data_IF_254690912191
#
_entry.id   IF_254690912191
#
_cell.length_a   1.000
_cell.length_b   1.000
_cell.length_c   1.000
_cell.angle_alpha   90.00
_cell.angle_beta   90.00
_cell.angle_gamma   90.00
#
_symmetry.space_group_name_H-M   'P 1'
#
loop_
_entity.id
_entity.type
_entity.pdbx_description
1 polymer ?
#
# COMPACT_ATOMS: atom_id res chain seq x y z
N UNK A 1 1.59 -27.31 -13.57
CA UNK A 1 1.84 -25.57 -13.54
C UNK A 1 3.55 -25.77 -14.19
N UNK A 2 4.01 -24.95 -15.16
CA UNK A 2 5.13 -25.00 -15.88
C UNK A 2 5.96 -24.20 -14.66
N UNK A 3 7.18 -24.17 -14.61
CA UNK A 3 8.01 -22.98 -13.64
C UNK A 3 7.72 -21.87 -13.43
N UNK A 4 7.44 -21.49 -14.74
CA UNK A 4 7.63 -19.91 -14.35
C UNK A 4 6.22 -19.52 -13.82
N UNK A 5 4.56 -20.41 -14.33
CA UNK A 5 3.56 -20.53 -13.88
C UNK A 5 3.38 -20.11 -12.56
N UNK A 6 4.31 -20.67 -11.64
CA UNK A 6 4.81 -20.69 -9.92
C UNK A 6 5.33 -19.89 -9.49
N UNK A 7 5.50 -18.64 -10.36
CA UNK A 7 5.99 -17.51 -9.72
C UNK A 7 4.66 -16.35 -9.03
N UNK A 8 4.91 -16.12 -7.97
CA UNK A 8 4.14 -15.49 -6.70
C UNK A 8 4.14 -14.73 -6.27
N UNK A 9 3.27 -13.68 -6.24
CA UNK A 9 3.47 -12.56 -4.71
C UNK A 9 2.47 -13.19 -3.34
N UNK A 10 3.12 -13.03 -2.29
CA UNK A 10 2.26 -12.72 -0.80
C UNK A 10 1.93 -11.36 -0.57
N UNK A 11 0.73 -11.81 -0.65
CA UNK A 11 0.10 -10.92 -0.19
C UNK A 11 -0.73 -10.99 1.59
N UNK A 12 -0.94 -10.15 2.18
CA UNK A 12 -1.43 -10.47 3.52
C UNK A 12 -2.12 -8.78 4.14
N UNK A 13 -3.19 -9.19 4.63
CA UNK A 13 -3.87 -8.19 5.30
C UNK A 13 -5.00 -8.38 6.70
N UNK A 14 -5.00 -7.66 7.37
CA UNK A 14 -5.87 -7.93 8.64
C UNK A 14 -7.33 -7.31 8.30
N UNK A 15 -8.10 -8.35 9.11
CA UNK A 15 -9.69 -7.91 8.90
C UNK A 15 -10.10 -8.47 10.03
N UNK A 16 -10.91 -7.24 10.69
CA UNK A 16 -11.28 -6.67 11.95
C UNK A 16 -13.05 -8.03 11.76
N UNK A 17 -13.65 -8.87 12.95
CA UNK A 17 -13.90 -9.82 13.31
C UNK A 17 -14.93 -8.98 14.64
N UNK A 18 -15.85 -9.49 14.37
CA UNK A 18 -16.79 -9.63 15.73
C UNK A 18 -16.63 -10.61 16.84
N UNK A 19 -15.83 -10.26 17.57
CA UNK A 19 -15.40 -11.07 18.70
C UNK A 19 -16.87 -12.22 19.54
N UNK A 20 -16.99 -13.50 18.92
CA UNK A 20 -18.19 -14.14 19.58
C UNK A 20 -17.57 -15.54 19.80
N UNK A 21 -17.74 -16.75 20.31
CA UNK A 21 -17.80 -17.87 20.43
C UNK A 21 -18.73 -18.96 20.05
N UNK A 22 -18.68 -19.93 19.40
CA UNK A 22 -19.20 -20.74 18.71
C UNK A 22 -18.72 -22.15 18.69
N UNK A 23 -19.55 -23.49 19.26
CA UNK A 23 -19.59 -24.52 19.06
C UNK A 23 -19.78 -25.39 17.64
N UNK A 24 -18.72 -25.70 17.16
CA UNK A 24 -18.73 -26.52 15.67
C UNK A 24 -19.05 -28.17 16.61
N UNK A 25 -20.13 -28.66 16.25
CA UNK A 25 -20.67 -30.09 16.41
C UNK A 25 -20.10 -30.72 15.31
N UNK A 26 -20.14 -30.39 14.12
CA UNK A 26 -19.61 -30.88 13.14
C UNK A 26 -17.94 -31.62 13.47
N UNK A 27 -17.11 -30.47 13.79
CA UNK A 27 -15.67 -30.58 13.98
C UNK A 27 -15.50 -30.88 15.42
N UNK A 28 -16.44 -31.12 16.67
CA UNK A 28 -16.31 -30.92 17.84
C UNK A 28 -15.23 -29.99 18.82
N UNK A 29 -15.35 -29.04 17.81
CA UNK A 29 -14.43 -28.14 18.25
C UNK A 29 -15.44 -26.35 18.80
N UNK A 30 -14.70 -25.65 20.01
CA UNK A 30 -14.78 -24.10 19.76
C UNK A 30 -14.31 -23.32 19.35
N UNK A 31 -14.62 -22.32 18.29
CA UNK A 31 -14.34 -21.61 17.57
C UNK A 31 -14.64 -20.53 17.97
N UNK A 32 -13.95 -19.14 17.77
CA UNK A 32 -13.69 -18.18 18.63
C UNK A 32 -12.60 -17.55 19.12
N UNK A 33 -11.75 -18.27 19.61
CA UNK A 33 -10.55 -17.87 20.41
C UNK A 33 -9.22 -17.26 19.33
N UNK A 34 -8.42 -16.89 20.23
CA UNK A 34 -6.82 -16.62 19.52
C UNK A 34 -6.09 -17.76 18.74
N UNK A 35 -5.82 -18.08 17.41
CA UNK A 35 -4.81 -18.81 17.45
C UNK A 35 -3.70 -18.63 16.08
N UNK A 36 -2.44 -18.36 16.47
CA UNK A 36 -1.73 -18.15 15.68
C UNK A 36 -1.14 -19.17 14.52
N UNK A 37 -2.03 -19.88 14.77
CA UNK A 37 -0.77 -21.25 13.50
C UNK A 37 -0.62 -22.36 14.18
N UNK A 38 -0.62 -22.02 15.31
CA UNK A 38 0.50 -23.03 16.39
C UNK A 38 0.24 -23.15 17.53
N UNK A 39 -0.45 -22.49 18.46
CA UNK A 39 -1.43 -22.82 19.45
C UNK A 39 -2.73 -21.85 19.52
N UNK A 40 -3.59 -22.59 20.35
CA UNK A 40 -4.80 -21.65 20.79
C UNK A 40 -4.56 -20.95 22.26
N UNK A 41 -4.90 -20.00 22.13
CA UNK A 41 -5.18 -19.10 23.76
C UNK A 41 -6.82 -18.96 24.25
N UNK A 42 -6.62 -19.16 25.24
CA UNK A 42 -8.27 -18.54 25.79
C UNK A 42 -8.65 -17.07 25.83
N UNK A 43 -8.14 -16.41 25.01
CA UNK A 43 -8.40 -15.03 24.82
C UNK A 43 -9.14 -15.36 23.41
N UNK A 44 -10.91 -14.32 23.37
CA UNK A 44 -11.40 -13.95 22.01
C UNK A 44 -10.74 -13.49 20.94
N UNK A 45 -10.69 -13.67 19.87
CA UNK A 45 -10.26 -13.10 18.46
C UNK A 45 -11.35 -12.30 18.09
N UNK A 46 -11.17 -11.16 17.73
CA UNK A 46 -11.62 -10.01 17.34
C UNK A 46 -10.95 -9.82 15.80
N UNK A 47 -9.69 -10.20 15.53
CA UNK A 47 -9.24 -9.99 14.33
C UNK A 47 -8.49 -11.45 13.27
N UNK A 48 -8.96 -11.47 12.09
CA UNK A 48 -7.89 -12.60 11.21
C UNK A 48 -6.80 -11.62 10.68
N UNK A 49 -5.89 -12.28 10.43
CA UNK A 49 -5.06 -12.04 9.72
C UNK A 49 -4.80 -12.88 8.59
N UNK A 50 -4.89 -12.60 6.90
CA UNK A 50 -5.24 -13.58 6.13
C UNK A 50 -3.78 -13.53 4.96
N UNK A 51 -3.49 -14.54 4.36
CA UNK A 51 -2.55 -14.46 3.42
C UNK A 51 -2.78 -14.99 2.17
N UNK A 52 -2.56 -14.32 1.42
CA UNK A 52 -2.96 -14.88 -0.10
C UNK A 52 -1.72 -14.79 -0.99
N UNK A 53 -1.83 -15.77 -1.92
CA UNK A 53 -0.95 -15.86 -3.32
C UNK A 53 -1.30 -15.16 -4.11
N UNK A 54 -1.18 -14.89 -5.22
CA UNK A 54 -1.01 -13.82 -6.70
C UNK A 54 -0.05 -14.62 -7.51
N UNK A 55 -0.52 -15.25 -8.68
CA UNK A 55 0.09 -15.07 -9.01
C UNK A 55 0.39 -14.51 -10.51
N UNK A 56 1.86 -14.30 -10.44
CA UNK A 56 2.32 -12.65 -11.14
C UNK A 56 2.00 -13.06 -13.04
N UNK A 57 2.48 -14.51 -13.31
CA UNK A 57 2.44 -14.64 -14.74
C UNK A 57 0.85 -14.77 -15.15
N UNK A 58 0.55 -15.87 -14.05
CA UNK A 58 -0.95 -16.72 -14.10
C UNK A 58 -1.98 -15.89 -13.54
N UNK A 59 -3.21 -15.70 -14.29
CA UNK A 59 -4.29 -15.20 -12.91
C UNK A 59 -5.20 -16.39 -12.16
N UNK A 60 -4.27 -16.51 -11.47
CA UNK A 60 -4.51 -17.18 -10.08
C UNK A 60 -4.65 -16.34 -8.73
N UNK A 61 -5.95 -16.35 -7.85
CA UNK A 61 -5.24 -15.88 -6.44
C UNK A 61 -5.77 -17.13 -5.32
N UNK A 62 -4.90 -17.65 -4.77
CA UNK A 62 -5.49 -18.49 -3.94
C UNK A 62 -5.10 -17.94 -2.19
N UNK A 63 -5.86 -18.25 -1.25
CA UNK A 63 -5.57 -18.14 0.38
C UNK A 63 -5.04 -18.87 0.94
N UNK A 64 -3.79 -18.95 1.22
CA UNK A 64 -2.55 -19.98 1.65
C UNK A 64 -3.01 -19.99 3.18
N UNK A 65 -3.25 -19.01 4.08
CA UNK A 65 -3.20 -19.55 5.60
C UNK A 65 -3.68 -18.40 5.98
N UNK A 66 -4.30 -18.69 7.41
CA UNK A 66 -5.00 -17.11 8.21
C UNK A 66 -5.00 -17.93 9.35
N UNK A 67 -4.75 -16.78 10.50
CA UNK A 67 -4.17 -16.80 11.46
C UNK A 67 -5.61 -16.16 12.41
N UNK A 68 -5.64 -15.94 13.80
CA UNK A 68 -6.58 -15.18 14.29
C UNK A 68 -5.79 -14.34 15.57
N UNK A 69 -6.37 -13.18 16.07
CA UNK A 69 -5.37 -12.42 16.85
C UNK A 69 -6.68 -11.98 17.91
N UNK A 70 -5.97 -11.38 19.19
CA UNK A 70 -7.09 -10.24 19.42
C UNK A 70 -6.41 -9.05 19.23
N UNK A 71 -6.94 -7.93 19.05
CA UNK A 71 -6.04 -6.42 18.44
C UNK A 71 -5.70 -6.95 17.28
N UNK A 72 -4.39 -5.95 16.56
CA UNK A 72 -3.84 -6.13 15.77
C UNK A 72 -2.85 -7.40 15.76
N UNK A 73 -2.26 -8.14 14.96
CA UNK A 73 -1.17 -9.19 14.98
C UNK A 73 0.28 -8.13 15.21
N UNK A 74 0.84 -8.91 16.31
CA UNK A 74 2.38 -8.18 17.01
C UNK A 74 3.02 -8.40 15.55
N UNK A 75 4.02 -7.62 15.75
CA UNK A 75 5.23 -7.73 14.66
C UNK A 75 5.93 -8.89 14.21
N UNK A 76 6.50 -9.35 15.70
CA UNK A 76 7.52 -10.47 16.02
C UNK A 76 7.06 -12.13 15.30
N UNK A 77 5.37 -11.58 15.90
CA UNK A 77 4.82 -13.07 15.07
C UNK A 77 4.74 -13.25 13.84
N UNK A 78 3.91 -11.84 13.39
CA UNK A 78 3.56 -11.64 11.84
C UNK A 78 4.61 -12.30 11.21
N UNK A 79 6.30 -11.35 11.33
CA UNK A 79 7.32 -11.48 10.74
C UNK A 79 7.53 -13.54 10.60
N UNK A 80 6.91 -14.29 12.07
CA UNK A 80 7.50 -15.25 11.79
C UNK A 80 6.52 -16.28 11.08
N UNK A 81 5.24 -15.52 11.16
CA UNK A 81 4.25 -16.86 10.14
C UNK A 81 4.55 -16.15 8.75
N UNK A 82 4.93 -15.33 8.68
CA UNK A 82 5.31 -14.86 6.84
C UNK A 82 6.63 -15.52 6.65
N UNK A 83 7.45 -15.84 7.33
CA UNK A 83 8.30 -16.84 6.67
C UNK A 83 8.29 -18.31 6.88
N UNK A 84 7.49 -19.07 7.92
CA UNK A 84 6.76 -20.07 7.90
C UNK A 84 6.03 -20.31 6.58
N UNK A 85 5.36 -19.41 6.27
CA UNK A 85 4.47 -19.55 4.93
C UNK A 85 5.10 -19.64 3.82
N UNK A 86 6.32 -18.72 3.41
CA UNK A 86 6.88 -18.78 2.67
C UNK A 86 8.12 -19.86 2.57
N UNK A 87 8.65 -20.37 3.54
CA UNK A 87 9.41 -21.52 3.29
C UNK A 87 8.11 -22.69 2.76
N UNK A 88 6.44 -22.91 3.40
CA UNK A 88 5.85 -23.76 3.27
C UNK A 88 5.73 -23.71 1.47
N UNK A 89 5.21 -22.64 1.36
CA UNK A 89 5.41 -22.03 -0.65
C UNK A 89 6.60 -22.66 -1.18
N UNK A 90 7.74 -22.59 -0.92
CA UNK A 90 8.93 -23.11 -1.65
C UNK A 90 9.10 -24.56 -1.58
N UNK A 91 8.76 -25.13 -0.85
CA UNK A 91 8.58 -26.60 -0.78
C UNK A 91 7.78 -27.33 -1.63
N UNK A 92 6.48 -26.49 -1.75
CA UNK A 92 5.06 -26.82 -2.90
C UNK A 92 6.10 -26.75 -3.84
N UNK A 93 6.83 -25.80 -4.36
CA UNK A 93 7.28 -25.45 -5.68
C UNK A 93 7.27 -24.08 -5.82
N UNK A 94 6.49 -23.43 -5.35
CA UNK A 94 6.40 -22.17 -5.93
C UNK A 94 7.12 -21.25 -5.35
N UNK A 95 7.74 -20.00 -6.03
CA UNK A 95 8.36 -19.27 -6.27
C UNK A 95 8.13 -17.68 -5.54
N UNK A 96 8.07 -17.15 -4.39
CA UNK A 96 7.37 -16.13 -4.05
C UNK A 96 8.52 -15.15 -4.31
N UNK A 97 8.29 -14.15 -5.33
CA UNK A 97 8.87 -13.06 -5.38
C UNK A 97 9.36 -11.56 -4.70
N UNK A 98 7.95 -11.36 -4.19
CA UNK A 98 7.72 -10.46 -3.15
C UNK A 98 6.59 -10.77 -2.53
N UNK A 99 6.70 -9.37 -1.26
CA UNK A 99 5.23 -9.65 -0.21
C UNK A 99 4.70 -8.12 -0.50
N UNK A 100 3.57 -8.06 -0.19
CA UNK A 100 2.47 -6.96 -0.37
C UNK A 100 2.12 -6.84 1.12
N UNK A 101 2.03 -5.86 1.73
CA UNK A 101 1.39 -5.29 2.90
C UNK A 101 0.81 -3.77 2.68
N UNK A 102 -0.19 -3.50 3.63
CA UNK A 102 -0.19 -2.03 4.00
C UNK A 102 0.90 -1.54 5.10
N UNK A 103 0.75 -0.02 5.24
CA UNK A 103 1.91 0.58 6.04
C UNK A 103 1.52 0.19 7.80
N UNK A 104 0.85 -0.27 8.17
CA UNK A 104 0.23 -0.67 9.73
C UNK A 104 1.48 -0.94 10.22
N UNK A 105 1.81 -0.55 11.65
CA UNK A 105 2.87 -0.09 12.76
C UNK A 105 3.52 -1.50 12.57
N UNK A 106 2.54 -2.97 12.73
CA UNK A 106 3.15 -4.16 12.91
C UNK A 106 3.58 -4.79 11.68
N UNK A 107 2.83 -4.49 10.59
CA UNK A 107 3.33 -4.81 8.96
C UNK A 107 5.18 -4.14 8.93
N UNK A 108 4.92 -3.00 9.15
CA UNK A 108 6.56 -2.37 9.35
C UNK A 108 7.11 -2.91 10.16
N UNK A 109 6.96 -3.39 11.27
CA UNK A 109 8.14 -4.25 12.11
C UNK A 109 7.76 -5.41 11.96
N UNK A 110 7.24 -6.14 12.01
CA UNK A 110 7.38 -7.71 11.18
C UNK A 110 8.55 -7.47 9.61
N UNK A 111 8.12 -6.86 8.71
CA UNK A 111 9.15 -5.78 7.41
C UNK A 111 10.13 -5.92 8.30
N UNK A 112 10.65 -5.13 8.97
CA UNK A 112 12.19 -4.84 9.38
C UNK A 112 12.73 -5.62 10.05
N UNK A 113 12.21 -6.56 11.06
CA UNK A 113 12.40 -7.87 11.42
C UNK A 113 12.89 -9.09 10.47
N UNK A 114 12.44 -8.96 9.54
CA UNK A 114 12.86 -10.30 8.34
C UNK A 114 14.12 -9.59 7.49
N UNK A 115 13.90 -8.47 7.26
CA UNK A 115 15.40 -6.86 6.76
C UNK A 115 16.37 -7.55 7.27
N UNK A 116 16.07 -7.08 9.18
CA UNK A 116 17.13 -7.41 9.88
C UNK A 116 17.91 -8.66 9.91
N UNK A 117 17.45 -10.00 9.88
CA UNK A 117 17.60 -11.28 10.18
C UNK A 117 18.44 -11.50 8.53
N UNK A 118 17.93 -10.60 7.34
CA UNK A 118 18.86 -10.94 6.40
C UNK A 118 20.05 -9.89 6.61
N UNK A 119 20.04 -9.18 7.10
CA UNK A 119 21.36 -8.18 7.32
C UNK A 119 22.14 -8.93 7.50
N UNK A 120 22.11 -9.34 9.42
CA UNK A 120 22.59 -10.34 9.99
C UNK A 120 23.47 -11.64 9.05
N UNK A 121 22.64 -11.89 8.64
CA UNK A 121 22.92 -13.24 7.42
C UNK A 121 24.14 -12.77 6.71
N UNK A 122 23.88 -11.47 5.97
CA UNK A 122 24.81 -11.47 4.71
C UNK A 122 25.87 -11.03 5.50
N UNK A 123 26.23 -10.50 6.87
CA UNK A 123 27.39 -9.94 7.33
C UNK A 123 28.13 -10.91 8.16
N UNK A 124 27.33 -12.02 8.30
CA UNK A 124 27.94 -13.14 8.43
C UNK A 124 28.89 -14.11 7.81
N UNK A 125 28.39 -13.81 6.71
CA UNK A 125 28.73 -14.42 5.28
C UNK A 125 29.98 -13.57 5.00
N UNK A 126 30.25 -12.61 5.30
CA UNK A 126 31.67 -11.64 4.52
C UNK A 126 31.18 -11.01 4.13
N UNK A 127 30.22 -10.57 3.75
CA UNK A 127 29.30 -9.62 2.31
C UNK A 127 29.46 -8.44 3.13
N UNK A 128 29.28 -7.67 2.16
CA UNK A 128 29.32 -6.32 2.41
C UNK A 128 27.63 -5.82 1.96
N UNK A 129 26.97 -5.24 3.28
CA UNK A 129 25.83 -4.73 3.44
C UNK A 129 25.26 -3.70 1.80
N UNK A 130 25.29 -4.23 0.69
CA UNK A 130 24.56 -3.71 -0.34
C UNK A 130 23.20 -3.25 -0.16
N UNK A 131 22.34 -2.84 -1.73
CA UNK A 131 21.24 -3.15 -1.92
C UNK A 131 20.20 -4.26 -2.01
N UNK A 132 20.85 -5.34 -1.26
CA UNK A 132 20.95 -6.89 -1.23
C UNK A 132 19.80 -6.94 0.50
N UNK A 133 20.32 -5.88 1.35
CA UNK A 133 19.74 -5.45 2.53
C UNK A 133 18.54 -5.11 2.85
N UNK A 134 18.20 -4.52 1.75
CA UNK A 134 16.54 -3.97 1.40
C UNK A 134 15.54 -5.12 1.05
N UNK A 135 16.34 -6.49 0.50
CA UNK A 135 15.77 -7.67 0.38
C UNK A 135 15.41 -8.48 1.65
N UNK A 136 14.54 -9.43 1.60
CA UNK A 136 14.33 -10.53 2.76
C UNK A 136 14.87 -11.71 1.96
N UNK A 137 15.79 -12.29 2.66
CA UNK A 137 16.23 -13.83 2.34
C UNK A 137 15.53 -14.68 2.78
N UNK A 138 15.01 -15.72 2.23
CA UNK A 138 14.13 -16.83 2.61
C UNK A 138 14.80 -18.38 2.06
N UNK A 139 15.48 -18.77 2.38
CA UNK A 139 16.30 -20.59 1.50
C UNK A 139 16.80 -20.17 0.43
N UNK A 140 17.77 -18.67 0.79
CA UNK A 140 18.99 -18.61 -0.28
C UNK A 140 17.90 -17.52 -1.98
N UNK A 141 16.58 -17.52 -1.66
CA UNK A 141 15.87 -16.90 -2.47
C UNK A 141 15.36 -15.14 -2.20
N UNK A 142 15.79 -14.33 -2.89
CA UNK A 142 15.47 -13.04 -2.56
C UNK A 142 13.94 -12.42 -2.96
N UNK A 143 13.22 -11.50 -1.97
CA UNK A 143 11.85 -11.15 -1.74
C UNK A 143 12.11 -9.78 -1.63
N UNK A 144 11.17 -9.23 -2.42
CA UNK A 144 11.30 -7.77 -2.26
C UNK A 144 9.60 -7.68 -1.44
N UNK A 145 9.68 -7.02 -0.47
CA UNK A 145 8.71 -6.19 0.45
C UNK A 145 8.64 -5.01 0.17
N UNK A 146 7.31 -4.97 -0.55
CA UNK A 146 6.10 -3.68 -1.20
C UNK A 146 5.16 -3.39 -0.61
N UNK A 147 4.74 -2.19 -0.49
CA UNK A 147 3.39 -1.75 0.34
C UNK A 147 2.61 -1.30 -0.68
N UNK A 148 1.16 -1.36 -0.08
CA UNK A 148 0.25 -1.40 -0.86
C UNK A 148 -0.30 0.09 -1.70
N UNK A 149 0.06 0.13 -3.29
CA UNK A 149 0.17 1.47 -3.94
C UNK A 149 -1.01 1.95 -3.48
N UNK A 150 -2.37 1.57 -3.21
CA UNK A 150 -4.03 2.42 -3.09
C UNK A 150 -3.84 3.19 -1.51
N UNK A 151 -2.98 2.33 -0.86
CA UNK A 151 -2.81 2.99 1.06
C UNK A 151 -1.76 4.28 1.34
N UNK A 152 -0.53 3.55 -0.09
CA UNK A 152 0.19 4.96 -0.04
C UNK A 152 -0.23 5.95 -0.65
N UNK A 153 -1.13 6.20 -1.72
CA UNK A 153 -1.92 6.96 -2.19
C UNK A 153 -2.91 7.87 -1.79
N UNK A 154 -3.68 7.59 -1.04
CA UNK A 154 -4.43 7.50 0.83
C UNK A 154 -3.35 8.36 1.64
N UNK A 155 -2.34 7.55 1.50
CA UNK A 155 -1.48 8.31 3.02
C UNK A 155 -0.65 9.67 2.57
N UNK A 156 -0.19 9.59 1.14
CA UNK A 156 0.08 11.10 0.64
C UNK A 156 -1.12 12.50 1.06
N UNK A 157 -1.83 11.90 0.31
CA UNK A 157 -3.23 12.67 0.27
C UNK A 157 -3.56 12.96 2.37
N UNK A 158 -3.76 11.67 2.93
CA UNK A 158 -4.04 12.29 4.21
C UNK A 158 -2.77 13.49 4.81
N UNK A 159 -1.41 13.19 5.01
CA UNK A 159 -0.42 13.67 4.95
C UNK A 159 -0.51 15.38 4.38
N UNK A 160 -1.15 15.31 3.32
CA UNK A 160 -0.93 16.46 2.71
C UNK A 160 -2.10 17.48 3.62
N UNK A 161 -3.61 16.62 4.08
CA UNK A 161 -4.54 17.13 4.33
C UNK A 161 -4.39 18.19 5.40
N UNK A 162 -3.17 17.35 6.60
CA UNK A 162 -3.12 17.76 7.79
C UNK A 162 -1.64 18.84 7.76
N UNK A 163 -0.77 18.33 7.16
CA UNK A 163 0.91 19.21 6.75
C UNK A 163 0.96 19.40 5.54
N UNK A 164 2.41 20.35 5.48
CA UNK A 164 2.83 20.91 4.38
C UNK A 164 3.46 19.87 3.35
N UNK A 165 3.70 19.21 2.70
CA UNK A 165 4.89 18.46 1.70
C UNK A 165 6.22 20.12 1.48
N UNK A 166 6.94 19.71 1.70
CA UNK A 166 8.33 20.17 1.13
C UNK A 166 8.86 19.06 0.17
N UNK A 167 9.11 19.85 -1.18
CA UNK A 167 10.06 19.17 -1.83
C UNK A 167 10.72 19.91 -2.86
N UNK A 168 11.96 19.79 -3.56
CA UNK A 168 12.84 20.07 -4.75
C UNK A 168 12.50 19.91 -5.92
N UNK A 169 12.69 20.54 -6.36
CA UNK A 169 12.22 20.53 -8.03
C UNK A 169 12.89 21.66 -8.96
N UNK A 170 13.72 21.56 -9.95
CA UNK A 170 14.71 22.35 -10.45
C UNK A 170 15.64 23.07 -10.31
N UNK A 171 15.96 22.35 -8.62
CA UNK A 171 16.85 22.91 -7.33
C UNK A 171 16.13 23.97 -6.45
N UNK A 172 14.96 23.97 -6.60
CA UNK A 172 14.05 24.89 -6.13
C UNK A 172 13.66 24.38 -5.24
N UNK A 173 13.48 25.03 -3.97
CA UNK A 173 12.83 24.40 -2.71
C UNK A 173 11.38 24.80 -3.15
N UNK A 174 10.40 23.81 -2.79
CA UNK A 174 9.00 24.18 -2.94
C UNK A 174 8.12 23.57 -2.15
N UNK A 175 6.93 24.23 -1.72
CA UNK A 175 6.11 23.60 -0.63
C UNK A 175 4.27 23.23 -1.36
N UNK A 176 3.99 22.18 -1.33
CA UNK A 176 2.54 22.07 -1.35
C UNK A 176 1.46 21.69 0.08
N UNK A 177 0.72 22.74 -0.33
CA UNK A 177 -0.36 22.87 0.75
C UNK A 177 -1.43 22.36 0.37
N UNK A 178 -2.46 21.66 1.09
CA UNK A 178 -3.76 21.93 1.61
C UNK A 178 -4.84 22.63 0.58
N UNK A 179 -4.16 23.63 0.94
CA UNK A 179 -5.17 25.20 0.49
C UNK A 179 -5.00 24.94 -0.79
N UNK A 180 -3.94 24.80 -1.61
CA UNK A 180 -3.95 25.26 -3.19
C UNK A 180 -4.89 24.43 -3.67
N UNK A 181 -5.21 22.99 -2.76
CA UNK A 181 -6.63 22.70 -3.65
C UNK A 181 -7.97 22.80 -3.02
N UNK A 182 -7.94 23.48 -1.79
CA UNK A 182 -9.40 24.61 -1.18
C UNK A 182 -9.46 25.57 -2.00
N UNK A 183 -8.73 26.36 -2.30
CA UNK A 183 -8.58 27.43 -3.48
C UNK A 183 -9.13 27.02 -4.98
N UNK A 184 -8.50 25.94 -5.40
CA UNK A 184 -9.13 25.27 -6.94
C UNK A 184 -10.63 24.81 -6.92
N UNK A 185 -10.57 24.29 -5.83
CA UNK A 185 -12.32 23.98 -5.90
C UNK A 185 -13.27 25.18 -5.64
N UNK A 186 -12.70 26.17 -4.87
CA UNK A 186 -13.67 27.58 -4.39
C UNK A 186 -13.76 28.30 -6.01
N UNK A 187 -12.49 28.75 -6.43
CA UNK A 187 -12.31 29.50 -7.73
C UNK A 187 -13.17 28.66 -8.84
N UNK A 188 -13.36 27.39 -8.71
CA UNK A 188 -14.58 26.52 -9.57
C UNK A 188 -14.65 27.06 -10.70
N UNK A 189 -13.28 26.52 -11.24
CA UNK A 189 -12.99 27.11 -12.47
C UNK A 189 -13.62 26.50 -13.29
N UNK A 190 -14.60 27.29 -14.76
CA UNK A 190 -15.30 27.14 -15.67
C UNK A 190 -15.34 27.63 -16.90
N UNK A 191 -15.39 27.29 -18.26
CA UNK A 191 -15.51 27.66 -19.70
C UNK A 191 -16.49 27.53 -20.19
N UNK A 192 -17.60 28.35 -20.51
CA UNK A 192 -18.83 28.18 -20.74
C UNK A 192 -19.03 27.41 -20.35
N UNK A 193 -19.59 27.60 -18.44
CA UNK A 193 -20.22 26.53 -17.95
C UNK A 193 -19.61 25.04 -18.03
N UNK A 194 -18.61 24.96 -18.22
CA UNK A 194 -18.11 23.43 -18.37
C UNK A 194 -16.94 23.41 -17.35
N UNK A 195 -16.76 22.89 -16.41
CA UNK A 195 -16.05 22.42 -15.37
C UNK A 195 -14.87 22.49 -15.23
N UNK A 196 -13.59 22.93 -15.45
CA UNK A 196 -12.44 22.30 -15.76
C UNK A 196 -11.90 20.97 -14.91
N UNK A 197 -12.21 21.40 -13.75
CA UNK A 197 -12.12 20.25 -12.58
C UNK A 197 -13.35 19.14 -12.07
N UNK A 198 -14.22 18.74 -12.93
CA UNK A 198 -15.56 18.59 -12.84
C UNK A 198 -15.57 17.57 -11.82
N UNK A 199 -14.47 16.50 -12.04
CA UNK A 199 -14.46 15.68 -10.54
C UNK A 199 -14.28 16.15 -9.00
N UNK A 200 -13.77 17.04 -9.01
CA UNK A 200 -13.21 17.86 -7.79
C UNK A 200 -14.29 18.34 -7.34
N UNK A 201 -15.08 17.90 -5.54
CA UNK A 201 -16.05 18.05 -4.83
C UNK A 201 -16.12 18.25 -3.83
N UNK A 202 -16.59 18.80 -2.99
CA UNK A 202 -16.81 19.28 -1.20
C UNK A 202 -15.68 17.98 -0.48
N UNK A 203 -16.49 16.67 -0.98
CA UNK A 203 -16.17 15.27 -0.32
C UNK A 203 -14.47 15.12 -0.85
N UNK A 204 -13.93 15.33 -1.46
CA UNK A 204 -12.71 15.45 -1.95
C UNK A 204 -11.58 16.44 -0.85
N UNK A 205 -12.17 17.66 -0.83
CA UNK A 205 -11.50 18.70 -0.17
C UNK A 205 -11.68 18.61 1.82
N UNK A 206 -13.06 18.67 1.82
CA UNK A 206 -13.09 17.99 3.20
C UNK A 206 -13.28 16.32 3.55
N UNK A 207 -12.53 15.74 3.95
CA UNK A 207 -12.93 13.92 3.60
C UNK A 207 -13.37 13.46 5.10
N UNK A 208 -13.92 13.96 5.65
CA UNK A 208 -14.64 13.72 6.59
C UNK A 208 -14.92 12.23 7.11
N UNK A 209 -15.43 11.46 5.59
CA UNK A 209 -16.43 10.44 5.74
C UNK A 209 -15.41 9.53 4.41
N UNK A 210 -14.66 10.42 3.62
CA UNK A 210 -14.09 9.99 2.39
C UNK A 210 -12.00 9.24 2.51
N UNK A 211 -11.97 9.68 3.87
CA UNK A 211 -10.44 9.47 4.07
C UNK A 211 -9.98 7.80 3.80
N UNK A 212 -10.71 7.02 3.93
CA UNK A 212 -10.50 5.69 3.59
C UNK A 212 -10.64 5.75 2.11
N UNK A 213 -11.54 6.47 0.95
CA UNK A 213 -11.89 6.06 -0.54
C UNK A 213 -10.60 6.87 -1.37
N UNK A 214 -9.97 5.56 -1.76
CA UNK A 214 -8.69 5.70 -2.65
C UNK A 214 -9.33 6.57 -4.13
N UNK A 215 -10.51 6.53 -4.32
CA UNK A 215 -11.25 7.00 -5.58
C UNK A 215 -11.02 8.62 -4.99
N UNK A 216 -10.99 8.99 -4.11
CA UNK A 216 -10.82 10.77 -3.82
C UNK A 216 -9.25 11.16 -3.58
N UNK A 217 -8.78 9.89 -2.88
CA UNK A 217 -7.47 10.23 -3.00
C UNK A 217 -6.47 10.61 -4.56
N UNK A 218 -7.03 9.29 -5.56
CA UNK A 218 -6.59 9.60 -6.72
C UNK A 218 -7.32 10.73 -7.98
N UNK A 219 -8.12 11.13 -7.35
CA UNK A 219 -8.93 12.04 -8.26
C UNK A 219 -8.49 13.52 -8.08
N UNK A 220 -8.02 13.60 -6.50
CA UNK A 220 -7.02 15.17 -6.68
C UNK A 220 -5.70 15.17 -6.50
N UNK A 221 -4.65 13.86 -6.93
CA UNK A 221 -3.61 14.13 -7.57
C UNK A 221 -4.30 13.54 -9.17
N UNK A 222 -5.35 13.98 -9.74
CA UNK A 222 -5.27 13.60 -11.25
C UNK A 222 -4.33 14.90 -12.13
N UNK A 223 -3.94 14.17 -13.22
CA UNK A 223 -3.63 15.29 -14.26
C UNK A 223 -4.44 16.62 -14.63
N UNK A 224 -5.58 16.25 -14.20
CA UNK A 224 -6.54 17.52 -14.88
C UNK A 224 -6.61 18.63 -13.55
N UNK A 225 -6.23 17.97 -12.64
CA UNK A 225 -6.31 18.90 -11.07
C UNK A 225 -4.69 19.80 -11.24
N UNK A 226 -4.00 18.57 -11.80
CA UNK A 226 -2.53 19.63 -11.66
C UNK A 226 -2.26 20.20 -12.63
N UNK A 227 -3.08 20.14 -13.77
CA UNK A 227 -2.53 21.32 -15.00
C UNK A 227 -4.04 22.26 -15.25
N UNK A 228 -4.92 22.26 -14.37
CA UNK A 228 -5.70 23.36 -14.02
C UNK A 228 -5.21 24.35 -13.13
N UNK A 229 -4.39 23.49 -11.81
CA UNK A 229 -3.90 24.57 -10.64
C UNK A 229 -2.55 24.95 -11.68
N UNK A 230 -2.03 24.52 -12.67
CA UNK A 230 -0.59 24.95 -13.13
C UNK A 230 -0.71 26.68 -13.81
N UNK A 231 -1.84 26.08 -14.55
CA UNK A 231 -2.76 27.12 -15.09
C UNK A 231 -3.20 28.01 -14.83
N UNK A 232 -4.17 28.06 -13.78
CA UNK A 232 -4.36 29.33 -12.88
C UNK A 232 -3.28 30.42 -11.99
N UNK A 233 -2.42 29.36 -11.44
CA UNK A 233 -1.54 29.55 -11.06
C UNK A 233 -0.12 31.08 -11.52
N UNK A 234 0.10 30.39 -13.03
CA UNK A 234 0.43 31.61 -14.24
C UNK A 234 -0.34 32.36 -14.49
N UNK A 235 -1.73 32.96 -14.66
CA UNK A 235 -2.45 34.39 -14.00
C UNK A 235 -2.69 34.54 -12.83
N UNK A 236 -1.74 34.27 -11.91
CA UNK A 236 -1.89 34.77 -10.32
C UNK A 236 -3.75 34.69 -9.93
N UNK A 237 -4.17 33.20 -10.47
CA UNK A 237 -5.53 33.35 -9.92
C UNK A 237 -5.44 32.62 -7.80
N UNK A 238 -4.30 31.60 -8.25
CA UNK A 238 -3.78 30.84 -6.77
C UNK A 238 -2.76 31.61 -6.37
N UNK A 239 -2.64 31.58 -5.12
CA UNK A 239 -1.55 32.46 -4.13
C UNK A 239 -0.75 31.31 -4.51
N UNK A 240 -0.56 30.02 -5.34
CA UNK A 240 0.88 29.35 -5.75
C UNK A 240 1.64 30.19 -6.79
N UNK A 241 1.26 31.19 -6.55
CA UNK A 241 2.06 32.10 -7.74
C UNK A 241 3.42 32.88 -7.42
N UNK A 242 3.81 32.06 -6.47
CA UNK A 242 5.12 32.40 -5.97
C UNK A 242 6.24 30.94 -5.98
N UNK A 243 6.67 31.00 -7.29
CA UNK A 243 7.41 30.07 -7.99
C UNK A 243 7.79 28.79 -7.45
N UNK A 244 7.46 28.54 -5.94
CA UNK A 244 7.57 27.87 -4.85
C UNK A 244 6.55 26.88 -4.55
N UNK A 245 5.25 27.04 -5.09
CA UNK A 245 4.11 26.43 -4.18
C UNK A 245 3.63 25.53 -5.50
N UNK A 246 3.89 25.02 -6.55
CA UNK A 246 3.57 24.36 -7.17
C UNK A 246 3.04 22.85 -6.54
N UNK A 247 1.88 21.69 -7.10
CA UNK A 247 1.81 20.95 -6.60
C UNK A 247 2.17 19.63 -7.34
N UNK A 248 2.61 18.92 -6.90
CA UNK A 248 3.08 17.19 -7.19
C UNK A 248 2.19 16.99 -7.74
N UNK A 249 2.48 16.48 -9.56
CA UNK A 249 1.17 15.89 -10.28
C UNK A 249 1.44 14.05 -10.19
N UNK A 250 0.51 13.33 -10.38
CA UNK A 250 0.73 11.76 -10.75
C UNK A 250 1.82 11.46 -11.57
N UNK A 251 1.93 12.36 -12.31
CA UNK A 251 3.48 12.07 -13.21
C UNK A 251 4.63 12.25 -12.73
N UNK A 252 5.26 12.92 -11.47
CA UNK A 252 6.52 13.20 -10.23
C UNK A 252 6.00 12.16 -9.73
N UNK A 253 4.72 11.99 -8.77
CA UNK A 253 4.45 10.56 -7.68
C UNK A 253 4.74 9.30 -8.53
N UNK A 254 4.73 9.32 -10.22
CA UNK A 254 5.19 7.96 -11.19
C UNK A 254 6.70 8.12 -11.22
N UNK A 255 7.37 8.91 -11.10
CA UNK A 255 8.86 9.39 -11.45
C UNK A 255 9.90 9.05 -10.66
N UNK A 256 9.45 9.55 -9.48
CA UNK A 256 10.05 8.80 -8.07
C UNK A 256 9.52 7.10 -8.02
N UNK A 257 8.15 6.54 -8.42
CA UNK A 257 7.89 4.84 -8.33
C UNK A 257 8.81 4.23 -9.35
N UNK A 258 8.65 5.02 -9.92
CA UNK A 258 9.20 4.49 -11.45
C UNK A 258 10.64 4.02 -11.43
N UNK A 259 11.33 3.75 -9.92
CA UNK A 259 12.60 3.23 -9.66
C UNK A 259 12.11 2.00 -9.29
N UNK A 260 11.00 2.17 -9.13
CA UNK A 260 10.33 1.36 -7.69
C UNK A 260 9.45 -0.12 -8.69
N UNK A 261 8.67 0.55 -9.57
CA UNK A 261 7.83 -0.37 -10.66
C UNK A 261 7.63 -0.19 -11.77
N UNK A 262 8.86 -0.79 -12.58
CA UNK A 262 8.79 -0.92 -14.37
C UNK A 262 7.88 -2.14 -14.26
N UNK A 263 6.43 -2.64 -13.82
CA UNK A 263 5.60 -3.48 -14.74
C UNK A 263 3.94 -3.22 -14.10
N UNK A 264 3.94 -2.23 -12.99
CA UNK A 264 3.01 -1.77 -12.45
C UNK A 264 1.61 -1.14 -13.28
N UNK A 265 2.86 -0.29 -14.20
CA UNK A 265 1.58 0.68 -15.16
C UNK A 265 0.96 -0.17 -15.89
N UNK A 266 0.78 -1.44 -16.15
CA UNK A 266 -0.38 -2.02 -17.01
C UNK A 266 -1.29 -2.69 -15.99
N UNK A 267 -1.26 -2.86 -15.05
CA UNK A 267 -1.70 -3.12 -13.72
C UNK A 267 -2.75 -2.01 -13.34
N UNK A 268 -2.26 -0.94 -13.38
CA UNK A 268 -3.39 -0.11 -12.62
C UNK A 268 -4.51 0.77 -14.26
N UNK A 269 -3.75 0.42 -15.19
CA UNK A 269 -4.37 1.08 -16.12
C UNK A 269 -5.66 -0.09 -16.70
N UNK A 270 -5.70 -1.43 -15.65
CA UNK A 270 -6.24 -2.55 -15.99
C UNK A 270 -7.56 -2.60 -15.01
N UNK A 271 -7.23 -1.95 -14.06
CA UNK A 271 -8.15 -2.13 -13.20
C UNK A 271 -9.13 -0.90 -13.20
N UNK A 272 -8.84 0.12 -13.84
CA UNK A 272 -9.86 1.15 -14.48
C UNK A 272 -10.62 1.12 -15.40
N UNK A 273 -10.32 0.25 -16.46
CA UNK A 273 -11.49 -0.12 -17.37
C UNK A 273 -12.52 -0.38 -16.78
N UNK A 274 -13.93 0.56 -17.18
CA UNK A 274 -14.90 0.54 -17.13
C UNK A 274 -15.23 -0.50 -17.73
N UNK A 275 -15.86 -2.05 -17.48
CA UNK A 275 -16.49 -2.90 -18.85
C UNK A 275 -17.99 -1.70 -19.38
N UNK A 276 -18.23 -1.42 -20.36
CA UNK A 276 -18.88 -0.50 -21.09
C UNK A 276 -20.86 -0.77 -19.91
#
# INVERSE_FOLDING_TARGET
MKPADKLCILIFDEMSLKANITYNESKDLVVGFVNNGRETKPEFADHAQVFMIRGLLRKYKQPVAYTFAQAATKGPELALQIKTIIENLQETGFNVVATVCDQGTNNRNALNLLLNETRVHILRSGQEVREETKLIIINDKKIVPLYDPPHLLKGIRNNLLEKNLRYTSDNIEKTAKWNHIKQLHEENPAYKGIRLVPKLSDSHVDPMRTKMKVKFASQVFSRTVSSTMGYLADFNFLTCSEHKDKLISKKDIDSDEDVMQCKAKKYFKRCFKRKN
#
